data_IF_302110847933
#
_entry.id   IF_302110847933
#
_cell.length_a   1.000
_cell.length_b   1.000
_cell.length_c   1.000
_cell.angle_alpha   90.00
_cell.angle_beta   90.00
_cell.angle_gamma   90.00
#
_symmetry.space_group_name_H-M   'P 1'
#
loop_
_entity.id
_entity.type
_entity.pdbx_description
1 polymer ?
#
# COMPACT_ATOMS: atom_id res chain seq x y z
N UNK A 1 -25.09 10.33 -31.38
CA UNK A 1 -24.42 10.01 -32.88
C UNK A 1 -22.97 10.00 -32.30
N UNK A 2 -22.30 8.85 -32.83
CA UNK A 2 -20.98 8.12 -32.40
C UNK A 2 -20.57 8.32 -33.34
N UNK A 3 -19.09 9.52 -33.05
CA UNK A 3 -17.78 9.84 -34.22
C UNK A 3 -17.33 8.32 -34.42
N UNK A 4 -17.52 7.65 -35.42
CA UNK A 4 -16.80 6.50 -35.77
C UNK A 4 -15.10 7.34 -35.75
N UNK A 5 -14.33 6.79 -35.34
CA UNK A 5 -13.13 6.88 -35.37
C UNK A 5 -12.53 6.46 -36.61
N UNK A 6 -12.11 7.20 -37.74
CA UNK A 6 -11.48 7.16 -38.94
C UNK A 6 -9.80 6.69 -39.02
N UNK A 7 -10.29 5.33 -38.02
CA UNK A 7 -8.71 4.51 -38.62
C UNK A 7 -8.92 3.79 -39.72
N UNK A 8 -7.47 4.65 -40.75
CA UNK A 8 -7.04 3.80 -41.62
C UNK A 8 -7.60 2.21 -41.57
N UNK A 9 -7.94 1.53 -42.27
CA UNK A 9 -7.71 -0.05 -42.29
C UNK A 9 -6.55 -0.63 -42.52
N UNK A 10 -6.28 -1.10 -41.67
CA UNK A 10 -5.01 -1.55 -41.57
C UNK A 10 -4.91 -2.84 -42.04
N UNK A 11 -4.54 -2.55 -43.59
CA UNK A 11 -4.38 -3.40 -44.89
C UNK A 11 -4.03 -4.49 -44.25
N UNK A 12 -2.93 -4.52 -43.52
CA UNK A 12 -2.08 -5.94 -43.39
C UNK A 12 -2.36 -6.97 -42.72
N UNK A 13 -3.14 -6.55 -41.96
CA UNK A 13 -3.84 -7.43 -41.01
C UNK A 13 -5.25 -8.17 -41.21
N UNK A 14 -5.95 -6.85 -41.74
CA UNK A 14 -7.23 -7.33 -42.13
C UNK A 14 -6.74 -8.62 -43.48
N UNK A 15 -6.11 -8.41 -44.12
CA UNK A 15 -5.16 -9.39 -45.44
C UNK A 15 -4.75 -11.02 -44.57
N UNK A 16 -4.23 -10.57 -43.63
CA UNK A 16 -3.63 -11.44 -42.98
C UNK A 16 -4.66 -12.40 -42.16
N UNK A 17 -6.17 -11.70 -41.69
CA UNK A 17 -7.06 -12.53 -41.61
C UNK A 17 -7.97 -13.06 -42.25
N UNK A 18 -8.05 -12.87 -43.62
CA UNK A 18 -8.66 -12.75 -44.63
C UNK A 18 -7.89 -14.17 -44.70
N UNK A 19 -6.72 -14.38 -45.15
CA UNK A 19 -6.24 -15.63 -45.58
C UNK A 19 -6.04 -16.78 -44.50
N UNK A 20 -6.46 -16.43 -43.08
CA UNK A 20 -6.56 -17.37 -42.02
C UNK A 20 -8.36 -17.71 -42.44
N UNK A 21 -8.82 -16.97 -42.52
CA UNK A 21 -10.68 -17.63 -43.29
C UNK A 21 -10.53 -18.17 -44.44
N UNK A 22 -9.34 -17.90 -45.28
CA UNK A 22 -9.49 -18.62 -46.83
C UNK A 22 -8.43 -19.66 -46.47
N UNK A 23 -8.50 -20.49 -47.97
CA UNK A 23 -7.34 -21.40 -48.09
C UNK A 23 -6.20 -20.83 -48.90
N UNK A 24 -6.35 -19.28 -49.23
CA UNK A 24 -6.16 -18.19 -49.94
C UNK A 24 -4.18 -18.42 -49.48
N UNK A 25 -3.27 -17.54 -50.13
CA UNK A 25 -1.83 -17.82 -49.60
C UNK A 25 -1.44 -16.78 -50.00
N UNK A 26 -1.23 -15.23 -49.19
CA UNK A 26 -0.78 -14.29 -49.66
C UNK A 26 0.50 -13.94 -49.69
N UNK A 27 1.14 -13.64 -50.19
CA UNK A 27 2.73 -12.75 -49.68
C UNK A 27 3.05 -11.00 -49.02
N UNK A 28 3.30 -11.31 -48.10
CA UNK A 28 3.64 -10.52 -46.98
C UNK A 28 5.21 -10.07 -47.07
N UNK A 29 5.39 -8.68 -47.06
CA UNK A 29 6.82 -8.43 -46.87
C UNK A 29 7.43 -8.36 -45.48
N UNK A 30 9.00 -8.52 -45.13
CA UNK A 30 9.23 -9.09 -43.94
C UNK A 30 8.44 -7.89 -42.50
N UNK A 31 8.42 -6.57 -43.08
CA UNK A 31 7.91 -5.30 -42.16
C UNK A 31 6.33 -5.83 -41.80
N UNK A 32 5.77 -5.99 -42.77
CA UNK A 32 3.99 -6.66 -42.65
C UNK A 32 4.21 -7.43 -41.61
N UNK A 33 4.52 -8.31 -41.46
CA UNK A 33 4.86 -9.60 -40.51
C UNK A 33 4.80 -9.10 -38.96
N UNK A 34 5.99 -8.29 -39.05
CA UNK A 34 6.40 -7.82 -37.91
C UNK A 34 5.18 -6.86 -37.37
N UNK A 35 4.53 -6.38 -37.99
CA UNK A 35 3.55 -5.29 -37.59
C UNK A 35 2.68 -5.91 -37.14
N UNK A 36 2.00 -7.25 -38.03
CA UNK A 36 0.99 -8.28 -37.57
C UNK A 36 1.48 -9.06 -36.73
N UNK A 37 2.52 -9.27 -36.35
CA UNK A 37 3.17 -10.51 -34.96
C UNK A 37 3.14 -9.27 -33.67
N UNK A 38 3.44 -8.18 -34.22
CA UNK A 38 3.60 -6.79 -32.70
C UNK A 38 2.12 -6.71 -32.60
N UNK A 39 0.93 -6.14 -33.33
CA UNK A 39 -0.60 -6.26 -32.94
C UNK A 39 -0.87 -6.96 -32.30
N UNK A 40 -0.40 -8.72 -32.97
CA UNK A 40 -1.19 -10.09 -31.85
C UNK A 40 -0.96 -9.87 -30.89
N UNK A 41 0.50 -9.40 -30.69
CA UNK A 41 1.54 -9.69 -29.04
C UNK A 41 0.52 -8.77 -28.27
N UNK A 42 0.65 -7.37 -28.42
CA UNK A 42 -0.35 -6.78 -28.10
C UNK A 42 -1.32 -6.86 -27.65
N UNK A 43 -2.30 -7.30 -28.22
CA UNK A 43 -3.83 -7.98 -27.84
C UNK A 43 -3.96 -9.41 -27.19
N UNK A 44 -2.75 -9.65 -26.95
CA UNK A 44 -2.15 -10.95 -25.85
C UNK A 44 -2.64 -11.84 -26.73
N UNK A 45 -3.16 -11.85 -28.50
CA UNK A 45 -3.34 -13.17 -28.95
C UNK A 45 -2.07 -14.12 -29.61
N UNK A 46 -1.47 -14.86 -28.27
CA UNK A 46 -0.47 -15.13 -28.29
C UNK A 46 -0.59 -16.04 -29.67
N UNK A 47 -1.55 -16.64 -29.45
CA UNK A 47 -1.17 -18.35 -30.48
C UNK A 47 -1.32 -17.76 -32.17
N UNK A 48 -2.07 -16.36 -32.41
CA UNK A 48 -2.17 -15.53 -33.65
C UNK A 48 -0.76 -15.14 -34.24
N UNK A 49 0.18 -14.48 -32.95
CA UNK A 49 1.36 -14.23 -33.09
C UNK A 49 2.05 -15.63 -33.70
N UNK A 50 2.23 -16.34 -32.79
CA UNK A 50 2.97 -17.57 -33.15
C UNK A 50 2.56 -18.30 -34.68
N UNK A 51 1.44 -18.53 -35.04
CA UNK A 51 0.64 -18.43 -36.74
C UNK A 51 1.67 -17.50 -37.13
N UNK A 52 1.73 -16.39 -37.50
CA UNK A 52 2.05 -15.23 -38.35
C UNK A 52 3.69 -15.60 -38.14
N UNK A 53 4.33 -15.71 -37.03
CA UNK A 53 5.68 -16.14 -37.34
C UNK A 53 5.88 -17.12 -37.45
N UNK A 54 5.40 -18.02 -37.84
CA UNK A 54 5.71 -18.99 -38.42
C UNK A 54 5.57 -19.32 -40.31
N UNK A 55 4.24 -18.38 -40.24
CA UNK A 55 3.93 -18.45 -42.08
C UNK A 55 5.07 -17.09 -42.39
N UNK A 56 5.30 -16.34 -41.23
CA UNK A 56 6.57 -15.21 -41.50
C UNK A 56 8.26 -16.13 -41.98
N UNK A 57 8.49 -16.54 -41.18
CA UNK A 57 9.66 -17.40 -41.73
C UNK A 57 9.19 -18.59 -42.52
N UNK A 58 8.36 -18.87 -43.06
CA UNK A 58 8.00 -19.53 -44.50
C UNK A 58 8.63 -19.10 -45.66
N UNK A 59 8.59 -17.46 -45.63
CA UNK A 59 7.77 -16.65 -46.99
C UNK A 59 9.65 -15.91 -46.66
N UNK A 60 10.39 -15.43 -45.42
CA UNK A 60 11.07 -14.77 -45.21
C UNK A 60 12.05 -15.18 -44.19
N UNK A 61 13.23 -16.57 -44.78
CA UNK A 61 13.43 -17.89 -43.51
C UNK A 61 14.92 -17.17 -43.51
N UNK A 62 15.47 -15.98 -43.88
CA UNK A 62 16.56 -15.60 -43.73
C UNK A 62 16.48 -14.25 -42.32
N UNK A 63 15.07 -13.35 -42.60
CA UNK A 63 14.71 -12.37 -41.82
C UNK A 63 15.41 -12.44 -39.91
N UNK A 64 16.16 -11.99 -39.48
CA UNK A 64 16.65 -11.73 -38.43
C UNK A 64 15.38 -11.30 -37.53
N UNK A 65 14.39 -10.20 -37.96
CA UNK A 65 13.88 -9.46 -36.86
C UNK A 65 12.80 -10.77 -36.84
N UNK A 66 12.70 -11.52 -37.32
CA UNK A 66 11.38 -12.41 -37.53
C UNK A 66 11.80 -13.94 -36.57
N UNK A 67 12.89 -13.70 -36.57
CA UNK A 67 13.33 -14.78 -35.62
C UNK A 67 13.27 -14.17 -34.33
N UNK A 68 13.84 -12.75 -33.83
CA UNK A 68 13.80 -12.27 -33.01
C UNK A 68 12.56 -12.56 -31.98
N UNK A 69 11.72 -12.03 -33.25
CA UNK A 69 9.92 -11.90 -32.82
C UNK A 69 8.97 -13.67 -31.88
N UNK A 70 10.03 -14.44 -32.82
CA UNK A 70 10.16 -16.23 -32.06
C UNK A 70 10.71 -16.04 -31.12
N UNK A 71 11.95 -15.72 -30.71
CA UNK A 71 12.95 -15.57 -29.49
C UNK A 71 11.92 -15.09 -28.32
N UNK A 72 11.24 -13.61 -28.46
CA UNK A 72 10.54 -13.13 -27.62
C UNK A 72 9.30 -13.81 -27.19
N UNK A 73 8.28 -14.67 -28.17
CA UNK A 73 7.50 -15.47 -27.60
C UNK A 73 8.17 -16.70 -26.81
N UNK A 74 9.33 -17.26 -27.47
CA UNK A 74 9.54 -18.69 -26.48
C UNK A 74 9.82 -17.90 -24.95
N UNK A 75 10.53 -16.82 -24.70
CA UNK A 75 11.25 -16.25 -23.60
C UNK A 75 9.53 -16.26 -23.11
N UNK A 76 8.69 -15.16 -23.85
CA UNK A 76 7.74 -14.74 -22.88
C UNK A 76 6.57 -16.52 -22.22
N UNK A 77 7.13 -17.54 -23.29
CA UNK A 77 6.47 -18.66 -22.93
C UNK A 77 7.24 -19.90 -21.76
N UNK A 78 8.31 -19.03 -21.38
CA UNK A 78 9.54 -19.63 -20.49
C UNK A 78 9.93 -20.61 -20.93
N UNK A 79 10.32 -20.53 -22.08
CA UNK A 79 11.19 -21.44 -23.12
C UNK A 79 12.72 -21.33 -23.10
N UNK A 80 13.06 -20.77 -21.98
CA UNK A 80 14.10 -20.40 -21.56
C UNK A 80 15.28 -20.59 -22.54
N UNK A 81 15.78 -21.94 -22.31
CA UNK A 81 16.83 -22.81 -22.92
C UNK A 81 17.06 -22.80 -24.63
N UNK A 82 15.62 -22.67 -25.26
CA UNK A 82 15.82 -23.29 -27.16
C UNK A 82 15.56 -21.31 -26.77
N UNK A 83 15.05 -21.08 -26.29
CA UNK A 83 15.33 -19.27 -26.96
C UNK A 83 16.84 -18.45 -26.71
N UNK A 84 17.67 -19.42 -25.90
CA UNK A 84 19.15 -18.73 -25.27
C UNK A 84 19.97 -19.51 -26.29
N UNK A 85 19.85 -20.68 -27.15
CA UNK A 85 20.32 -21.20 -28.16
C UNK A 85 19.94 -21.06 -29.24
N UNK A 86 18.46 -20.57 -29.80
CA UNK A 86 18.41 -19.67 -30.62
C UNK A 86 18.77 -18.14 -30.59
N UNK A 87 19.44 -17.50 -30.39
CA UNK A 87 20.14 -16.13 -29.92
C UNK A 87 21.24 -16.58 -30.00
N UNK A 88 22.62 -17.92 -29.90
CA UNK A 88 23.26 -18.30 -30.06
C UNK A 88 23.27 -17.95 -31.12
N UNK A 89 22.39 -18.54 -32.03
CA UNK A 89 22.52 -18.85 -34.06
C UNK A 89 22.52 -17.60 -34.19
N UNK A 90 21.70 -16.49 -34.03
CA UNK A 90 21.30 -15.18 -34.57
C UNK A 90 22.67 -14.37 -34.31
N UNK A 91 23.48 -14.50 -32.49
CA UNK A 91 24.64 -13.90 -32.72
C UNK A 91 25.79 -13.85 -33.67
N UNK A 92 25.51 -15.30 -34.01
CA UNK A 92 27.05 -15.42 -35.29
C UNK A 92 26.24 -15.34 -36.62
N UNK A 93 25.58 -14.73 -36.66
CA UNK A 93 24.63 -13.81 -38.24
C UNK A 93 24.82 -12.03 -37.81
N UNK A 94 24.57 -12.01 -37.01
CA UNK A 94 24.42 -10.44 -36.48
C UNK A 94 24.65 -10.31 -35.11
N UNK A 95 26.25 -9.80 -34.75
CA UNK A 95 26.99 -9.68 -34.16
C UNK A 95 26.88 -8.40 -33.00
N UNK A 96 26.04 -7.36 -33.62
CA UNK A 96 25.96 -6.15 -33.48
C UNK A 96 24.44 -5.47 -33.49
N UNK A 97 23.26 -6.77 -33.42
CA UNK A 97 22.29 -6.17 -33.26
C UNK A 97 22.05 -6.18 -31.35
N UNK A 98 21.55 -5.31 -31.10
CA UNK A 98 21.00 -4.54 -30.24
C UNK A 98 19.97 -5.52 -29.55
N UNK A 99 18.76 -6.00 -30.21
CA UNK A 99 18.04 -7.35 -30.01
C UNK A 99 18.07 -8.50 -29.22
N UNK A 100 19.12 -8.76 -29.97
CA UNK A 100 19.80 -9.86 -28.95
C UNK A 100 20.56 -9.76 -27.61
N UNK A 101 20.95 -8.64 -27.38
CA UNK A 101 21.40 -8.74 -25.95
C UNK A 101 19.86 -8.24 -24.97
N UNK A 102 18.83 -7.46 -25.82
CA UNK A 102 18.20 -7.40 -25.29
C UNK A 102 17.60 -8.64 -24.72
N UNK A 103 17.12 -9.30 -25.63
CA UNK A 103 16.08 -10.55 -25.46
C UNK A 103 17.26 -11.49 -24.38
N UNK A 104 18.65 -11.44 -24.33
CA UNK A 104 19.33 -12.48 -23.46
C UNK A 104 19.15 -12.23 -22.17
N UNK A 105 19.23 -10.40 -21.52
CA UNK A 105 18.60 -9.84 -21.08
C UNK A 105 16.80 -10.72 -19.66
N UNK A 106 16.51 -10.16 -20.89
CA UNK A 106 14.98 -10.80 -20.58
C UNK A 106 15.23 -12.34 -20.02
N UNK A 107 15.95 -13.15 -20.72
CA UNK A 107 16.34 -14.40 -20.10
C UNK A 107 16.86 -14.72 -18.73
N UNK A 108 17.76 -13.56 -18.44
CA UNK A 108 18.66 -13.70 -16.96
C UNK A 108 17.44 -12.75 -16.34
N UNK A 109 16.62 -11.60 -16.27
CA UNK A 109 15.41 -11.22 -15.25
C UNK A 109 14.54 -12.58 -15.10
N UNK A 110 14.11 -13.02 -15.53
CA UNK A 110 13.10 -14.50 -15.52
C UNK A 110 14.22 -15.74 -15.03
N UNK A 111 15.47 -15.54 -14.74
CA UNK A 111 16.25 -16.17 -13.87
C UNK A 111 16.86 -16.07 -12.92
N UNK A 112 16.05 -14.39 -12.73
CA UNK A 112 15.94 -13.65 -11.20
C UNK A 112 17.84 -13.40 -11.29
N UNK A 113 18.21 -13.41 -11.85
CA UNK A 113 19.97 -12.73 -12.36
C UNK A 113 19.82 -11.27 -12.95
N UNK A 114 19.32 -10.61 -12.21
CA UNK A 114 19.52 -9.19 -12.31
C UNK A 114 20.84 -8.13 -13.03
N UNK A 115 21.82 -8.90 -12.23
CA UNK A 115 23.14 -8.32 -12.41
C UNK A 115 23.32 -8.93 -13.63
N UNK A 116 23.30 -9.58 -14.10
CA UNK A 116 23.61 -9.95 -15.47
C UNK A 116 22.78 -9.44 -16.93
N UNK A 117 21.25 -9.36 -16.12
CA UNK A 117 20.46 -8.76 -17.08
C UNK A 117 21.22 -7.25 -17.12
N UNK A 118 21.18 -6.45 -16.37
CA UNK A 118 21.87 -5.09 -16.39
C UNK A 118 22.70 -5.11 -16.86
N UNK A 119 23.98 -5.83 -17.44
CA UNK A 119 25.37 -5.87 -17.40
C UNK A 119 25.22 -5.97 -19.36
N UNK A 120 24.18 -6.91 -19.72
CA UNK A 120 23.93 -6.91 -21.30
C UNK A 120 22.92 -5.75 -21.64
N UNK A 121 22.17 -5.17 -21.10
CA UNK A 121 21.05 -3.96 -21.40
C UNK A 121 22.12 -2.49 -21.64
N UNK A 122 23.48 -2.40 -20.48
CA UNK A 122 24.17 -1.88 -20.95
C UNK A 122 24.94 -2.19 -22.30
N UNK A 123 25.42 -3.44 -22.64
CA UNK A 123 25.77 -3.95 -24.00
C UNK A 123 24.77 -3.45 -25.29
N UNK A 124 23.59 -3.72 -24.68
CA UNK A 124 23.07 -2.87 -25.78
C UNK A 124 22.75 -1.26 -26.10
N UNK A 125 22.76 -1.18 -24.74
CA UNK A 125 22.92 0.58 -24.92
C UNK A 125 24.03 1.17 -25.92
N UNK A 126 25.03 0.35 -25.49
CA UNK A 126 26.04 0.43 -26.22
C UNK A 126 25.87 0.28 -28.05
N UNK A 127 24.98 0.32 -28.25
CA UNK A 127 24.83 -0.32 -30.07
C UNK A 127 23.55 0.34 -30.46
N UNK A 128 22.72 0.71 -29.83
CA UNK A 128 21.47 1.19 -29.73
C UNK A 128 21.64 2.98 -30.25
N UNK A 129 20.79 2.80 -31.32
CA UNK A 129 20.74 4.65 -31.64
C UNK A 129 19.25 4.94 -30.55
N UNK A 130 18.47 4.27 -30.42
CA UNK A 130 17.06 4.51 -29.46
C UNK A 130 17.35 3.44 -28.13
N UNK A 131 17.61 3.88 -27.42
CA UNK A 131 17.44 3.42 -25.78
C UNK A 131 16.40 3.55 -25.17
N UNK A 132 15.43 4.33 -25.38
CA UNK A 132 14.48 4.54 -25.18
C UNK A 132 13.85 2.96 -23.94
N UNK A 133 13.46 2.09 -24.59
CA UNK A 133 12.90 0.55 -24.18
C UNK A 133 14.27 -0.09 -23.23
N UNK A 134 15.71 0.41 -23.68
CA UNK A 134 16.49 -0.04 -22.79
C UNK A 134 16.85 0.40 -21.69
N UNK A 135 16.65 2.06 -21.70
CA UNK A 135 16.40 2.36 -20.28
C UNK A 135 15.30 2.47 -19.73
N UNK A 136 14.04 1.68 -19.71
CA UNK A 136 12.74 1.60 -19.02
C UNK A 136 13.27 -0.28 -18.70
N UNK A 137 13.83 -0.81 -19.56
CA UNK A 137 14.36 -1.90 -19.20
C UNK A 137 15.53 -2.26 -17.77
N UNK A 138 16.56 -1.34 -18.05
CA UNK A 138 17.64 -0.91 -16.77
C UNK A 138 16.79 -0.30 -15.70
N UNK A 139 15.89 0.62 -16.08
CA UNK A 139 14.74 0.96 -14.58
C UNK A 139 14.44 -0.24 -13.86
N UNK A 140 13.69 -1.19 -14.99
CA UNK A 140 12.88 -1.91 -13.73
C UNK A 140 13.85 -3.00 -13.25
N UNK A 141 14.71 -3.47 -13.57
CA UNK A 141 16.02 -4.74 -13.53
C UNK A 141 16.37 -3.70 -12.16
N UNK A 142 16.70 -2.04 -12.06
CA UNK A 142 17.49 -1.46 -10.47
C UNK A 142 16.33 -1.48 -9.99
N UNK A 143 15.51 -1.77 -10.07
CA UNK A 143 14.32 -1.44 -8.85
C UNK A 143 13.75 -3.50 -8.10
N UNK A 144 14.17 -4.25 -9.30
CA UNK A 144 14.43 -5.72 -8.67
C UNK A 144 15.68 -5.59 -7.48
N UNK A 145 16.56 -5.08 -8.06
CA UNK A 145 18.11 -5.05 -7.01
C UNK A 145 17.65 -3.69 -5.80
N UNK A 146 16.62 -3.53 -5.67
CA UNK A 146 16.15 -2.17 -4.88
C UNK A 146 17.38 -1.05 -5.20
N UNK A 147 18.10 -1.01 -5.89
CA UNK A 147 18.87 0.14 -6.43
C UNK A 147 17.77 1.61 -7.19
N UNK A 148 16.92 1.93 -6.07
CA UNK A 148 16.10 2.96 -6.78
C UNK A 148 16.71 4.23 -7.20
N UNK A 149 18.33 4.36 -6.95
CA UNK A 149 19.12 5.24 -7.36
C UNK A 149 19.22 5.31 -9.02
N UNK A 150 19.68 4.45 -9.56
CA UNK A 150 19.83 3.74 -11.05
C UNK A 150 18.28 3.68 -11.41
N UNK A 151 17.53 2.98 -11.10
CA UNK A 151 16.01 3.21 -11.44
C UNK A 151 15.55 4.57 -11.51
N UNK A 152 15.52 5.70 -10.82
CA UNK A 152 15.64 7.34 -10.74
C UNK A 152 16.10 7.43 -12.41
N UNK A 153 17.60 7.29 -12.22
CA UNK A 153 18.31 7.78 -13.76
C UNK A 153 17.48 7.67 -14.91
N UNK A 154 17.61 6.37 -14.57
CA UNK A 154 17.03 5.08 -16.18
C UNK A 154 15.45 5.90 -16.29
N UNK A 155 14.79 5.50 -15.62
CA UNK A 155 13.62 6.29 -16.03
C UNK A 155 13.88 7.91 -16.30
N UNK A 156 14.01 8.57 -15.73
CA UNK A 156 14.34 10.24 -15.80
C UNK A 156 14.71 10.23 -17.09
N UNK A 157 15.26 9.40 -17.86
CA UNK A 157 15.38 9.00 -19.29
C UNK A 157 14.71 8.88 -20.09
N UNK A 158 13.67 7.73 -19.97
CA UNK A 158 12.56 7.72 -20.58
C UNK A 158 11.89 9.03 -21.00
N UNK A 159 11.53 9.71 -19.58
CA UNK A 159 10.53 10.90 -19.30
C UNK A 159 11.17 12.03 -20.34
N UNK A 160 12.40 11.86 -20.56
CA UNK A 160 13.36 13.41 -21.46
C UNK A 160 13.14 12.52 -22.79
N UNK A 161 13.15 11.09 -22.89
CA UNK A 161 12.77 11.10 -24.52
C UNK A 161 10.97 11.28 -24.88
N UNK A 162 10.39 10.80 -24.32
CA UNK A 162 8.72 10.60 -24.29
C UNK A 162 8.48 11.46 -22.68
N UNK A 163 7.69 12.87 -23.00
CA UNK A 163 7.61 13.45 -21.88
C UNK A 163 5.69 13.31 -21.81
N UNK A 164 5.52 12.23 -22.78
CA UNK A 164 4.40 11.78 -22.40
C UNK A 164 4.15 10.16 -21.53
N UNK A 165 5.05 9.81 -21.57
CA UNK A 165 5.18 8.39 -20.83
C UNK A 165 5.58 8.52 -18.99
N UNK A 166 4.15 8.38 -18.84
CA UNK A 166 3.47 8.78 -17.69
C UNK A 166 3.65 7.35 -16.78
N UNK A 167 4.32 5.82 -16.94
CA UNK A 167 4.67 5.06 -17.04
C UNK A 167 6.13 5.43 -15.88
N UNK A 168 6.68 6.19 -17.02
CA UNK A 168 8.38 6.40 -16.57
C UNK A 168 7.57 7.22 -15.67
N UNK A 169 7.07 8.35 -15.53
CA UNK A 169 7.19 8.86 -14.75
C UNK A 169 6.41 8.92 -12.96
N UNK A 170 5.60 8.20 -13.38
CA UNK A 170 5.24 7.51 -12.40
C UNK A 170 6.18 6.63 -11.16
N UNK A 171 7.26 5.80 -12.17
CA UNK A 171 8.56 5.35 -11.64
C UNK A 171 9.67 5.90 -10.97
N UNK A 172 9.83 7.32 -11.68
CA UNK A 172 10.95 8.59 -11.06
C UNK A 172 10.32 9.08 -9.85
N UNK A 173 8.94 9.26 -9.74
CA UNK A 173 8.03 9.51 -7.99
C UNK A 173 8.65 8.10 -7.16
N UNK A 174 8.27 7.10 -7.07
CA UNK A 174 7.84 5.67 -6.56
C UNK A 174 9.44 6.27 -6.19
N UNK A 175 10.73 6.14 -6.76
CA UNK A 175 11.41 6.35 -6.61
C UNK A 175 12.30 7.05 -5.83
N UNK A 176 11.79 8.30 -6.03
CA UNK A 176 12.28 9.28 -4.93
C UNK A 176 11.58 9.23 -3.33
N UNK A 177 10.19 8.52 -3.57
CA UNK A 177 9.47 8.23 -2.03
C UNK A 177 10.62 7.20 -1.50
N UNK A 178 10.87 6.08 -1.96
CA UNK A 178 11.41 4.61 -1.54
C UNK A 178 13.11 5.55 -0.79
N UNK A 179 13.94 6.63 -1.93
CA UNK A 179 14.94 7.23 -1.38
C UNK A 179 14.12 8.44 0.01
N UNK A 180 12.98 8.79 0.31
CA UNK A 180 12.90 9.74 0.91
C UNK A 180 12.72 11.05 0.60
N UNK A 181 13.59 11.34 -0.91
CA UNK A 181 13.90 12.18 -1.29
C UNK A 181 12.74 13.23 -1.71
N UNK A 182 11.86 13.90 -0.93
CA UNK A 182 10.69 14.27 -1.14
C UNK A 182 11.04 15.65 -1.78
N UNK A 183 12.05 16.51 -1.49
CA UNK A 183 12.20 17.84 -1.90
C UNK A 183 12.56 17.46 -3.60
N UNK A 184 13.50 16.20 -3.82
CA UNK A 184 13.79 15.90 -5.03
C UNK A 184 13.28 16.10 -5.62
N UNK A 185 11.87 15.46 -5.38
CA UNK A 185 10.60 14.90 -6.16
C UNK A 185 9.92 15.97 -6.46
N UNK A 186 9.46 17.13 -5.59
CA UNK A 186 9.04 18.44 -5.58
C UNK A 186 9.86 19.38 -6.81
N UNK A 187 11.06 19.33 -6.24
CA UNK A 187 11.89 19.79 -7.72
C UNK A 187 11.25 19.05 -9.04
N UNK A 188 11.67 18.10 -8.86
CA UNK A 188 11.97 17.39 -10.54
C UNK A 188 10.15 17.70 -11.12
N UNK A 189 9.47 17.39 -10.30
CA UNK A 189 7.98 17.38 -10.66
C UNK A 189 7.74 19.27 -11.60
N UNK A 190 8.29 20.23 -10.79
CA UNK A 190 7.89 21.65 -10.91
C UNK A 190 8.99 21.46 -12.25
N UNK A 191 9.71 20.85 -12.57
CA UNK A 191 11.05 21.48 -13.30
C UNK A 191 10.52 21.00 -14.64
N UNK A 192 9.13 19.37 -14.51
CA UNK A 192 8.88 18.92 -15.73
C UNK A 192 7.17 19.83 -15.88
N UNK A 193 6.78 20.40 -14.98
CA UNK A 193 5.46 21.04 -15.24
C UNK A 193 5.67 22.64 -15.68
N UNK A 194 7.09 22.95 -15.48
CA UNK A 194 7.43 24.12 -16.49
C UNK A 194 7.48 24.12 -18.04
N UNK A 195 7.83 23.13 -18.55
CA UNK A 195 7.32 22.15 -19.64
C UNK A 195 6.18 21.78 -20.31
N UNK A 196 5.27 21.55 -19.14
CA UNK A 196 4.28 20.49 -19.71
C UNK A 196 2.98 21.14 -18.66
N UNK A 197 2.48 22.49 -18.87
CA UNK A 197 1.93 22.77 -17.62
C UNK A 197 0.35 22.66 -17.31
N UNK A 198 -0.10 21.76 -18.64
CA UNK A 198 -1.64 20.75 -18.26
C UNK A 198 -0.90 19.95 -17.83
N UNK A 199 -0.13 18.86 -17.35
CA UNK A 199 0.29 17.25 -16.87
C UNK A 199 -0.75 17.14 -15.93
N UNK A 200 -2.39 16.60 -15.79
CA UNK A 200 -2.51 16.47 -14.79
C UNK A 200 -2.06 15.37 -13.46
N UNK A 201 -1.28 14.31 -14.47
CA UNK A 201 -0.60 13.34 -13.77
C UNK A 201 0.70 14.07 -12.79
N UNK A 202 1.59 14.90 -13.05
CA UNK A 202 2.31 15.84 -12.84
C UNK A 202 2.21 16.39 -11.75
N UNK A 203 0.72 17.39 -11.61
CA UNK A 203 0.25 18.01 -10.48
C UNK A 203 -0.28 17.24 -9.66
N UNK A 204 -1.14 16.16 -10.21
CA UNK A 204 -1.73 15.48 -8.62
C UNK A 204 -0.49 14.78 -7.87
N UNK A 205 0.38 13.94 -8.86
CA UNK A 205 1.94 13.63 -7.78
C UNK A 205 2.67 14.55 -7.22
N UNK A 206 2.24 15.94 -7.59
CA UNK A 206 3.20 17.16 -6.89
C UNK A 206 2.51 17.20 -5.83
N UNK A 207 0.85 17.16 -5.59
CA UNK A 207 -0.11 17.70 -4.37
C UNK A 207 0.47 16.47 -3.63
N UNK A 208 0.41 15.00 -3.98
CA UNK A 208 1.21 14.13 -2.97
C UNK A 208 1.92 14.52 -2.27
N UNK A 209 3.41 14.86 -2.89
CA UNK A 209 4.60 15.38 -2.05
C UNK A 209 4.24 16.15 -1.39
N UNK A 210 3.36 17.19 -1.42
CA UNK A 210 3.22 18.62 -0.99
C UNK A 210 2.43 17.81 0.74
N UNK A 211 1.88 17.18 0.22
CA UNK A 211 0.77 16.36 1.54
C UNK A 211 1.68 15.45 2.06
N UNK A 212 2.42 15.06 1.74
CA UNK A 212 3.26 13.83 2.94
C UNK A 212 4.39 14.68 3.51
N UNK A 213 4.95 15.93 2.98
CA UNK A 213 5.91 17.07 3.56
C UNK A 213 4.23 17.97 4.76
N UNK A 214 3.14 17.26 4.72
CA UNK A 214 2.14 18.44 5.50
C UNK A 214 2.06 19.57 4.68
N UNK A 215 2.05 20.12 3.89
CA UNK A 215 2.74 21.36 2.89
C UNK A 215 0.86 21.60 2.07
N UNK A 216 0.13 21.79 3.39
CA UNK A 216 -1.34 21.31 2.85
C UNK A 216 -1.80 22.44 1.60
N UNK A 217 -1.55 24.12 1.78
CA UNK A 217 -2.16 25.02 1.06
C UNK A 217 -1.74 24.57 -0.21
N UNK A 218 -0.68 24.53 -0.35
CA UNK A 218 0.51 23.96 -1.94
C UNK A 218 -0.02 22.52 -2.47
N UNK A 219 -0.39 21.46 -1.68
CA UNK A 219 -1.10 20.53 -1.80
C UNK A 219 -2.46 20.97 -2.35
N UNK A 220 -3.25 21.73 -2.10
CA UNK A 220 -4.95 22.29 -2.18
C UNK A 220 -4.22 22.28 -3.47
N UNK A 221 -3.34 23.26 -3.92
CA UNK A 221 -2.93 24.39 -5.25
C UNK A 221 -2.74 23.26 -6.28
N UNK A 222 -1.89 22.49 -5.91
CA UNK A 222 -1.58 21.49 -6.71
C UNK A 222 -2.86 20.25 -7.50
N UNK A 223 -3.29 20.20 -6.36
CA UNK A 223 -4.82 19.28 -6.75
C UNK A 223 -5.71 19.93 -7.20
N UNK A 224 -5.82 21.23 -7.32
CA UNK A 224 -6.91 22.11 -8.19
C UNK A 224 -6.30 22.32 -9.61
N UNK A 225 -4.71 22.77 -9.79
CA UNK A 225 -4.68 22.72 -11.19
C UNK A 225 -4.29 21.03 -12.09
N UNK A 226 -4.50 19.79 -11.18
CA UNK A 226 -4.96 18.45 -11.92
C UNK A 226 -6.04 18.88 -12.28
N UNK A 227 -7.11 19.57 -11.26
CA UNK A 227 -8.84 19.45 -12.03
C UNK A 227 -8.64 20.10 -13.32
N UNK A 228 -7.92 21.46 -13.06
CA UNK A 228 -8.42 22.31 -14.02
C UNK A 228 -7.46 21.44 -15.30
N UNK A 229 -6.69 21.00 -15.37
CA UNK A 229 -5.71 20.25 -16.37
C UNK A 229 -7.18 19.25 -16.98
N UNK A 230 -7.66 18.32 -16.20
CA UNK A 230 -8.66 17.25 -16.30
C UNK A 230 -9.50 17.22 -15.48
N UNK A 231 -10.94 17.52 -15.47
CA UNK A 231 -11.76 17.75 -14.79
C UNK A 231 -12.77 16.37 -14.72
N UNK A 232 -11.89 15.44 -15.08
CA UNK A 232 -12.65 14.08 -15.20
C UNK A 232 -11.37 13.58 -14.85
N UNK A 233 -10.09 13.70 -13.79
CA UNK A 233 -9.48 13.32 -13.11
C UNK A 233 -9.69 12.73 -11.70
N UNK A 234 -10.57 11.78 -11.10
CA UNK A 234 -10.96 11.54 -9.98
C UNK A 234 -10.07 11.47 -8.74
N UNK A 235 -9.25 10.67 -9.08
CA UNK A 235 -7.70 10.85 -8.33
C UNK A 235 -7.05 12.23 -7.41
N UNK A 236 -7.36 13.34 -8.14
CA UNK A 236 -7.16 14.83 -7.98
C UNK A 236 -8.08 15.26 -6.57
N UNK A 237 -9.62 14.96 -7.12
CA UNK A 237 -10.56 15.45 -6.33
C UNK A 237 -10.61 14.34 -4.84
N UNK A 238 -10.35 13.13 -5.20
CA UNK A 238 -10.18 12.33 -3.86
C UNK A 238 -8.90 12.50 -3.01
N UNK A 239 -7.53 13.06 -3.65
CA UNK A 239 -6.93 13.28 -2.76
C UNK A 239 -6.58 14.72 -2.06
N UNK A 240 -7.36 15.46 -2.79
CA UNK A 240 -7.35 16.95 -2.65
C UNK A 240 -8.55 17.16 -1.48
N UNK A 241 -9.80 16.32 -1.25
CA UNK A 241 -10.60 15.78 -0.36
C UNK A 241 -10.21 15.22 1.24
N UNK A 242 -9.04 14.18 0.63
CA UNK A 242 -8.35 13.98 2.06
C UNK A 242 -7.25 15.11 2.85
N UNK A 243 -6.77 16.19 2.00
CA UNK A 243 -5.81 17.48 2.28
C UNK A 243 -6.95 18.08 3.11
N UNK A 244 -8.43 18.56 2.37
CA UNK A 244 -9.15 19.42 3.43
C UNK A 244 -9.90 18.63 4.65
N UNK A 245 -9.83 17.19 4.83
CA UNK A 245 -9.95 16.19 6.10
C UNK A 245 -8.77 17.17 6.97
N UNK A 246 -7.61 17.29 6.62
CA UNK A 246 -6.75 17.02 7.57
C UNK A 246 -6.79 18.74 7.65
N UNK A 247 -6.93 19.86 7.01
CA UNK A 247 -7.52 20.87 7.71
C UNK A 247 -8.96 21.42 8.44
N UNK A 248 -9.81 20.19 8.49
CA UNK A 248 -10.89 20.74 9.30
C UNK A 248 -11.90 20.78 8.40
N UNK A 249 -11.71 21.17 7.15
CA UNK A 249 -12.85 21.38 6.40
C UNK A 249 -13.83 20.34 5.04
N UNK A 250 -14.60 19.65 6.71
CA UNK A 250 -14.81 18.70 6.54
C UNK A 250 -16.52 18.77 4.50
N UNK A 251 -16.84 19.80 4.92
CA UNK A 251 -17.78 19.84 4.13
C UNK A 251 -17.20 20.15 2.76
N UNK A 252 -16.15 20.98 2.31
CA UNK A 252 -15.59 20.84 1.18
C UNK A 252 -14.88 19.78 0.48
N UNK A 253 -14.28 18.64 2.18
CA UNK A 253 -13.81 17.52 1.76
C UNK A 253 -15.06 16.80 1.22
N UNK A 254 -15.98 16.75 1.33
CA UNK A 254 -17.41 16.44 1.17
C UNK A 254 -17.80 16.36 -0.33
N UNK A 255 -17.56 17.63 -0.77
CA UNK A 255 -18.21 18.16 -2.50
C UNK A 255 -17.37 17.26 -2.98
N UNK A 256 -16.03 17.01 -2.84
CA UNK A 256 -14.92 16.47 -3.55
C UNK A 256 -14.81 14.86 -3.72
N UNK A 257 -15.39 14.51 -2.45
CA UNK A 257 -15.69 13.22 -2.46
C UNK A 257 -17.09 12.61 -3.27
N UNK A 258 -17.93 13.51 -3.20
CA UNK A 258 -18.96 13.53 -3.76
C UNK A 258 -19.01 13.85 -5.61
N UNK A 259 -18.42 14.87 -5.74
CA UNK A 259 -18.00 14.70 -6.98
C UNK A 259 -16.90 13.37 -7.63
N UNK A 260 -16.08 12.54 -6.98
CA UNK A 260 -15.67 11.48 -7.23
C UNK A 260 -17.11 9.87 -7.43
N UNK A 261 -17.99 10.20 -6.79
CA UNK A 261 -18.91 9.40 -7.07
C UNK A 261 -20.25 9.63 -8.21
N UNK A 262 -20.02 10.96 -8.80
CA UNK A 262 -20.86 11.34 -9.78
C UNK A 262 -20.37 10.69 -11.23
N UNK A 263 -18.84 10.88 -11.23
CA UNK A 263 -17.93 10.43 -12.44
C UNK A 263 -17.99 8.45 -12.67
N UNK A 264 -19.42 8.44 -12.26
CA UNK A 264 -19.15 6.77 -12.27
C UNK A 264 -18.59 5.79 -11.95
N UNK A 265 -17.54 6.11 -10.71
CA UNK A 265 -16.31 5.37 -10.02
C UNK A 265 -16.99 5.35 -8.53
N UNK A 266 -18.36 5.08 -7.78
CA UNK A 266 -18.27 5.26 -6.67
C UNK A 266 -17.81 4.14 -6.15
N UNK A 267 -16.66 4.44 -5.57
CA UNK A 267 -15.76 4.13 -4.72
C UNK A 267 -16.13 3.62 -3.38
N UNK A 268 -16.16 2.85 -3.16
CA UNK A 268 -16.60 2.16 -1.54
C UNK A 268 -15.67 3.37 -0.47
N UNK A 269 -14.57 3.62 -0.80
CA UNK A 269 -13.79 4.64 -0.43
C UNK A 269 -14.33 5.89 -0.02
N UNK A 270 -14.77 6.19 -1.08
CA UNK A 270 -15.32 7.61 -1.35
C UNK A 270 -16.46 7.58 -0.40
N UNK A 271 -17.54 6.97 -0.14
CA UNK A 271 -18.36 6.65 1.05
C UNK A 271 -17.79 6.57 2.46
N UNK A 272 -17.06 6.11 2.62
CA UNK A 272 -16.37 5.53 3.47
C UNK A 272 -15.85 7.21 4.19
N UNK A 273 -14.95 7.63 3.21
CA UNK A 273 -14.40 9.08 3.33
C UNK A 273 -15.82 9.97 3.68
N UNK A 274 -16.35 10.37 3.10
CA UNK A 274 -17.67 11.07 3.27
C UNK A 274 -18.46 10.79 4.74
N UNK A 275 -18.70 9.69 5.28
CA UNK A 275 -19.00 8.95 6.78
C UNK A 275 -18.55 9.74 7.29
N UNK A 276 -17.09 9.60 7.43
CA UNK A 276 -16.42 9.90 8.64
C UNK A 276 -16.24 11.60 8.32
N UNK A 277 -16.36 12.39 7.64
CA UNK A 277 -16.42 13.93 7.41
C UNK A 277 -18.18 14.05 8.31
N UNK A 278 -18.93 13.53 7.96
CA UNK A 278 -20.26 13.64 8.88
C UNK A 278 -20.55 13.37 10.02
N UNK A 279 -19.42 12.20 10.38
CA UNK A 279 -19.26 12.12 11.85
C UNK A 279 -18.34 13.44 12.38
N UNK A 280 -17.67 13.80 12.25
CA UNK A 280 -16.85 14.90 12.25
C UNK A 280 -17.80 16.00 12.34
N UNK A 281 -18.51 16.09 11.69
CA UNK A 281 -19.35 17.27 11.66
C UNK A 281 -20.59 17.11 12.65
N UNK A 282 -20.75 16.43 13.24
CA UNK A 282 -21.37 15.66 14.12
C UNK A 282 -22.71 15.36 13.74
N UNK A 283 -22.95 14.97 12.47
CA UNK A 283 -24.28 14.47 11.08
C UNK A 283 -24.36 13.00 11.84
N UNK A 284 -24.78 12.42 12.38
CA UNK A 284 -24.55 11.15 12.92
C UNK A 284 -25.51 10.13 12.09
N UNK A 285 -26.56 10.67 11.35
CA UNK A 285 -27.82 10.15 10.57
C UNK A 285 -26.99 10.11 9.34
N UNK A 286 -26.44 11.45 9.05
CA UNK A 286 -25.71 10.86 7.68
C UNK A 286 -24.30 9.89 7.56
N UNK A 287 -23.68 9.71 8.96
CA UNK A 287 -22.51 9.58 8.86
C UNK A 287 -22.59 7.98 8.92
N UNK A 288 -24.00 7.28 9.63
CA UNK A 288 -24.53 6.29 9.39
C UNK A 288 -24.90 5.97 8.16
N UNK A 289 -25.52 6.67 7.32
CA UNK A 289 -26.45 6.18 6.20
C UNK A 289 -24.63 6.06 5.41
N UNK A 290 -24.01 7.08 4.90
CA UNK A 290 -22.19 6.91 3.90
C UNK A 290 -22.11 5.67 4.52
N UNK A 291 -21.56 5.09 5.93
CA UNK A 291 -20.97 3.72 6.06
C UNK A 291 -21.33 2.95 5.98
N UNK A 292 -23.32 2.38 5.63
CA UNK A 292 -23.69 1.20 5.44
C UNK A 292 -23.82 1.59 3.51
N UNK A 293 -23.64 2.94 2.97
CA UNK A 293 -23.52 2.46 1.76
C UNK A 293 -21.84 1.98 1.09
N UNK A 294 -20.66 2.21 2.26
CA UNK A 294 -19.73 1.60 1.97
C UNK A 294 -19.47 0.30 2.36
N UNK A 295 -20.47 -0.23 2.82
CA UNK A 295 -20.72 -2.20 2.78
C UNK A 295 -21.44 -2.60 2.24
N UNK A 296 -22.30 -1.75 1.62
CA UNK A 296 -23.00 -2.44 0.51
C UNK A 296 -22.23 -2.59 -0.90
N UNK A 297 -21.48 -1.19 -1.12
CA UNK A 297 -20.56 -1.63 -2.23
C UNK A 297 -20.22 -2.50 -2.30
N UNK A 298 -19.06 -2.35 -1.25
CA UNK A 298 -18.14 -3.22 -1.26
C UNK A 298 -17.92 -3.87 0.50
N UNK A 299 -19.32 -5.29 0.34
CA UNK A 299 -18.85 -5.81 1.50
C UNK A 299 -17.59 -6.54 2.40
N UNK A 300 -16.72 -6.50 1.60
CA UNK A 300 -15.08 -7.33 1.93
C UNK A 300 -14.17 -5.70 1.98
N UNK A 301 -14.79 -4.89 2.18
CA UNK A 301 -13.90 -3.62 2.77
C UNK A 301 -13.98 -3.76 4.20
N UNK A 302 -12.73 -4.40 4.87
CA UNK A 302 -13.28 -4.86 6.11
C UNK A 302 -13.30 -3.23 7.25
N UNK A 303 -12.78 -1.91 6.74
CA UNK A 303 -12.89 -0.86 7.10
C UNK A 303 -14.22 -0.48 7.56
N UNK A 304 -14.86 -0.63 6.28
CA UNK A 304 -16.38 -0.32 6.49
C UNK A 304 -16.94 -0.62 7.31
N UNK A 305 -16.93 -2.07 7.81
CA UNK A 305 -17.65 -2.79 9.01
C UNK A 305 -16.75 -2.31 10.13
N UNK A 306 -15.33 -1.63 10.55
CA UNK A 306 -14.87 -1.11 11.50
C UNK A 306 -15.56 0.29 11.46
N UNK A 307 -15.67 1.30 10.34
CA UNK A 307 -16.69 2.45 10.93
C UNK A 307 -17.71 2.39 11.66
N UNK A 308 -18.65 1.03 11.18
CA UNK A 308 -19.91 0.73 11.57
C UNK A 308 -19.36 0.42 13.05
N UNK A 309 -19.00 0.06 13.43
CA UNK A 309 -18.37 -0.61 14.58
C UNK A 309 -18.23 0.26 15.56
N UNK A 310 -17.16 1.40 14.86
CA UNK A 310 -16.60 2.36 15.98
C UNK A 310 -18.02 3.49 15.89
N UNK A 311 -18.97 3.60 14.76
CA UNK A 311 -19.74 4.77 15.27
C UNK A 311 -20.99 4.33 16.56
N UNK A 312 -21.11 2.97 16.55
CA UNK A 312 -21.99 2.04 17.85
C UNK A 312 -21.57 1.99 18.97
N UNK A 313 -20.01 1.79 18.84
CA UNK A 313 -19.24 1.77 20.44
C UNK A 313 -19.49 3.03 21.10
N UNK A 314 -19.38 3.91 20.19
CA UNK A 314 -19.11 5.62 20.75
C UNK A 314 -20.92 5.76 21.42
N UNK A 315 -22.05 5.35 20.95
CA UNK A 315 -23.13 5.53 21.07
C UNK A 315 -23.49 4.52 22.10
N UNK A 316 -22.53 3.59 22.66
CA UNK A 316 -22.55 2.15 23.58
C UNK A 316 -23.55 1.49 23.60
N UNK A 317 -23.99 1.61 22.14
CA UNK A 317 -24.86 0.42 21.65
C UNK A 317 -23.95 -0.55 21.10
N UNK A 318 -23.33 -1.73 22.37
CA UNK A 318 -22.42 -1.78 22.13
C UNK A 318 -22.39 -4.07 21.58
N UNK A 319 -24.07 -4.47 21.51
CA UNK A 319 -24.60 -5.19 21.03
C UNK A 319 -24.42 -4.91 19.61
N UNK A 320 -24.89 -4.28 19.52
CA UNK A 320 -24.72 -4.08 17.42
C UNK A 320 -22.65 -3.16 17.37
N UNK A 321 -22.04 -2.79 17.86
CA UNK A 321 -20.57 -2.74 17.49
C UNK A 321 -20.09 -3.91 17.47
N UNK A 322 -20.46 -5.06 18.74
CA UNK A 322 -20.13 -6.60 18.42
C UNK A 322 -20.88 -7.37 16.86
N UNK A 323 -21.73 -7.41 16.71
CA UNK A 323 -22.17 -7.68 15.70
C UNK A 323 -21.19 -7.36 14.15
N UNK A 324 -21.21 -6.07 14.40
CA UNK A 324 -19.96 -5.71 13.23
C UNK A 324 -18.68 -5.74 13.68
N UNK A 325 -18.44 -5.64 14.57
CA UNK A 325 -16.68 -6.65 14.43
C UNK A 325 -16.59 -7.57 13.96
N UNK A 326 -17.64 -8.80 14.20
CA UNK A 326 -17.56 -9.74 13.88
C UNK A 326 -17.43 -9.64 12.56
N UNK A 327 -18.33 -8.95 11.57
CA UNK A 327 -17.97 -9.00 10.19
C UNK A 327 -16.67 -8.64 9.49
N UNK A 328 -16.00 -7.55 10.45
CA UNK A 328 -14.73 -7.30 10.12
C UNK A 328 -13.96 -8.04 10.02
N UNK A 329 -13.90 -9.04 11.37
CA UNK A 329 -12.97 -10.30 11.55
C UNK A 329 -13.18 -11.23 11.26
N UNK A 330 -14.07 -11.26 10.14
CA UNK A 330 -14.81 -12.25 9.30
C UNK A 330 -13.76 -12.33 8.04
N UNK A 331 -13.60 -10.86 7.58
CA UNK A 331 -12.81 -10.32 6.58
C UNK A 331 -11.76 -10.42 6.97
N UNK A 332 -11.46 -10.16 7.83
CA UNK A 332 -9.43 -10.13 8.07
C UNK A 332 -9.64 -10.89 9.55
N UNK A 333 -9.36 -11.72 10.18
CA UNK A 333 -9.27 -12.82 11.20
C UNK A 333 -7.90 -12.44 11.62
N UNK A 334 -6.78 -12.12 10.73
CA UNK A 334 -6.07 -11.94 11.24
C UNK A 334 -5.14 -10.68 11.66
N UNK A 335 -6.24 -9.58 12.06
CA UNK A 335 -5.99 -8.48 12.41
C UNK A 335 -6.05 -8.14 13.92
N UNK A 336 -4.57 -7.65 14.41
CA UNK A 336 -4.90 -7.74 15.39
C UNK A 336 -5.49 -6.52 16.20
N UNK A 337 -5.40 -5.34 15.67
CA UNK A 337 -6.44 -4.27 16.23
C UNK A 337 -7.72 -4.86 15.92
N UNK A 338 -8.35 -5.49 15.74
CA UNK A 338 -9.72 -5.92 15.22
C UNK A 338 -10.19 -7.16 16.38
N UNK A 339 -9.36 -7.58 16.64
CA UNK A 339 -9.67 -8.79 17.84
C UNK A 339 -9.27 -7.73 19.41
N UNK A 340 -8.29 -6.77 19.46
CA UNK A 340 -8.59 -6.00 20.35
C UNK A 340 -9.87 -4.70 20.74
N UNK A 341 -10.26 -4.11 20.10
CA UNK A 341 -11.27 -3.75 19.44
C UNK A 341 -12.37 -4.88 20.11
N UNK A 342 -12.82 -6.29 19.35
CA UNK A 342 -13.70 -6.96 20.04
C UNK A 342 -13.56 -7.13 21.22
N UNK A 343 -12.52 -7.63 21.85
CA UNK A 343 -12.04 -7.40 23.48
C UNK A 343 -12.66 -6.51 24.30
N UNK A 344 -12.50 -5.07 23.97
CA UNK A 344 -13.09 -3.73 24.35
C UNK A 344 -14.75 -3.97 24.50
N UNK A 345 -14.83 -4.28 23.57
CA UNK A 345 -16.72 -4.58 23.24
C UNK A 345 -17.23 -5.21 23.90
N UNK A 346 -16.47 -6.61 24.61
CA UNK A 346 -17.15 -7.47 24.86
C UNK A 346 -16.97 -7.05 26.80
N UNK A 347 -15.54 -6.47 27.10
CA UNK A 347 -15.51 -5.68 28.39
C UNK A 347 -17.03 -4.83 28.82
N UNK A 348 -16.91 -3.80 27.50
CA UNK A 348 -18.18 -3.17 27.51
C UNK A 348 -19.25 -3.47 28.38
N UNK A 349 -19.34 -5.18 27.61
CA UNK A 349 -20.99 -5.93 27.66
C UNK A 349 -20.34 -7.14 28.99
N UNK A 350 -19.47 -6.71 29.68
CA UNK A 350 -18.86 -7.70 30.72
C UNK A 350 -19.10 -9.14 30.79
N UNK A 351 -18.60 -9.33 29.06
CA UNK A 351 -18.65 -10.80 28.45
C UNK A 351 -17.51 -11.23 28.78
N UNK A 352 -16.57 -11.34 30.24
CA UNK A 352 -15.28 -10.97 30.46
C UNK A 352 -14.74 -12.30 29.88
N UNK A 353 -14.99 -13.48 29.85
CA UNK A 353 -14.57 -14.68 29.14
C UNK A 353 -14.20 -14.44 27.90
N UNK A 354 -14.77 -13.82 26.81
CA UNK A 354 -15.10 -13.56 25.84
C UNK A 354 -14.03 -12.25 25.20
N UNK A 355 -13.88 -11.36 26.27
CA UNK A 355 -13.03 -10.10 26.06
C UNK A 355 -11.72 -10.83 26.70
N UNK A 356 -11.80 -11.68 27.61
CA UNK A 356 -9.96 -12.59 27.74
C UNK A 356 -9.43 -13.07 26.20
N UNK A 357 -10.44 -14.08 25.84
CA UNK A 357 -10.24 -15.09 24.84
C UNK A 357 -9.45 -13.42 23.40
N UNK A 358 -9.91 -12.54 23.18
CA UNK A 358 -9.89 -11.54 22.11
C UNK A 358 -8.84 -10.61 22.37
N UNK A 359 -8.37 -10.72 23.57
CA UNK A 359 -7.00 -9.83 23.90
C UNK A 359 -5.91 -10.73 23.63
N UNK A 360 -6.08 -12.02 24.17
CA UNK A 360 -5.13 -13.23 23.72
C UNK A 360 -5.17 -13.30 22.30
N UNK A 361 -6.01 -13.46 21.57
CA UNK A 361 -6.05 -13.72 20.03
C UNK A 361 -5.04 -12.18 19.33
N UNK A 362 -5.59 -10.87 20.50
CA UNK A 362 -4.80 -9.66 20.12
C UNK A 362 -3.30 -9.60 20.21
N UNK A 363 -2.58 -10.11 20.88
CA UNK A 363 -1.32 -10.72 21.84
C UNK A 363 -0.79 -12.01 20.69
N UNK A 364 -1.75 -12.75 20.34
CA UNK A 364 -0.73 -13.83 19.78
C UNK A 364 -0.86 -13.70 18.33
N UNK A 365 -1.34 -12.25 17.69
CA UNK A 365 -1.10 -12.00 16.03
C UNK A 365 -0.31 -10.70 16.30
N UNK A 366 0.53 -10.49 17.67
CA UNK A 366 1.23 -9.48 17.25
C UNK A 366 1.36 -7.95 18.18
N UNK A 367 -0.23 -7.84 18.31
CA UNK A 367 -0.51 -6.61 19.10
C UNK A 367 0.30 -6.19 20.63
N UNK A 368 1.70 -5.82 20.75
CA UNK A 368 2.08 -5.87 21.79
C UNK A 368 1.90 -4.70 22.65
N UNK A 369 1.25 -3.74 21.88
CA UNK A 369 1.12 -2.32 22.42
C UNK A 369 0.55 -2.51 23.84
N UNK A 370 1.01 -1.15 24.79
CA UNK A 370 0.98 -1.25 26.21
C UNK A 370 -0.40 -1.32 26.82
N UNK A 371 -1.41 -0.61 26.07
CA UNK A 371 -2.76 -0.40 26.00
C UNK A 371 -3.26 -1.09 26.30
N UNK A 372 -2.96 -2.43 25.47
CA UNK A 372 -3.50 -3.96 25.21
C UNK A 372 -2.91 -4.71 26.51
N UNK A 373 -1.92 -4.79 27.02
CA UNK A 373 -1.59 -5.59 28.30
C UNK A 373 -2.09 -4.95 29.23
N UNK A 374 -2.53 -3.42 29.57
CA UNK A 374 -3.01 -2.82 30.64
C UNK A 374 -4.81 -3.32 30.00
N UNK A 375 -5.20 -3.27 29.63
CA UNK A 375 -6.46 -3.29 29.18
C UNK A 375 -6.94 -5.06 29.59
N UNK A 376 -5.88 -6.06 28.87
CA UNK A 376 -6.15 -7.58 29.29
C UNK A 376 -6.16 -7.75 30.74
N UNK A 377 -5.15 -7.37 31.65
CA UNK A 377 -5.34 -7.24 32.85
C UNK A 377 -6.08 -6.69 33.56
N UNK A 378 -6.59 -5.81 33.08
CA UNK A 378 -8.24 -5.74 34.01
C UNK A 378 -9.44 -6.37 33.91
N UNK A 379 -9.59 -6.81 32.40
CA UNK A 379 -10.08 -7.39 31.84
C UNK A 379 -10.56 -9.26 33.04
N UNK A 380 -9.22 -9.53 33.31
CA UNK A 380 -8.52 -10.84 34.27
C UNK A 380 -8.97 -9.89 35.70
N UNK A 381 -8.78 -9.36 35.76
CA UNK A 381 -9.19 -8.93 37.48
C UNK A 381 -10.74 -8.91 37.46
N UNK A 382 -11.12 -8.21 36.34
CA UNK A 382 -13.10 -7.88 36.35
C UNK A 382 -13.24 -9.59 36.63
N UNK A 383 -12.90 -10.51 35.43
CA UNK A 383 -13.13 -12.28 35.85
C UNK A 383 -12.68 -12.51 37.11
N UNK A 384 -12.85 -11.70 37.26
CA UNK A 384 -11.73 -12.49 39.46
C UNK A 384 -10.66 -13.45 39.39
N UNK A 385 -10.08 -13.40 38.21
CA UNK A 385 -8.77 -13.86 37.81
C UNK A 385 -7.95 -12.79 38.57
N UNK A 386 -7.33 -12.54 39.39
CA UNK A 386 -6.41 -11.65 39.78
C UNK A 386 -4.64 -11.75 39.49
N UNK A 387 -5.00 -13.42 40.10
CA UNK A 387 -3.50 -13.91 39.30
C UNK A 387 -3.08 -13.96 37.99
N UNK A 388 -4.26 -14.16 37.10
CA UNK A 388 -4.00 -14.13 35.83
C UNK A 388 -3.54 -12.25 35.84
N UNK A 389 -4.59 -11.77 35.93
CA UNK A 389 -4.30 -10.38 35.69
C UNK A 389 -2.33 -9.90 35.76
N UNK A 390 -1.80 -10.44 37.09
CA UNK A 390 -0.76 -10.48 37.66
C UNK A 390 0.54 -11.34 36.94
N UNK A 391 -0.20 -12.20 36.21
CA UNK A 391 0.92 -12.51 35.29
C UNK A 391 0.41 -12.27 33.67
N UNK A 392 -0.26 -11.58 33.24
CA UNK A 392 -0.45 -10.71 32.17
C UNK A 392 0.41 -9.14 32.10
N UNK A 393 0.32 -9.02 33.26
CA UNK A 393 1.35 -7.79 33.36
C UNK A 393 2.72 -7.86 33.77
N UNK A 394 3.06 -9.18 34.24
CA UNK A 394 4.49 -9.67 33.89
C UNK A 394 5.15 -9.46 32.57
N UNK A 395 3.76 -10.35 31.86
CA UNK A 395 4.35 -10.57 30.49
C UNK A 395 4.35 -9.48 29.88
N UNK A 396 3.72 -8.36 29.90
CA UNK A 396 4.04 -7.11 29.03
C UNK A 396 4.86 -6.45 29.92
N UNK A 397 5.55 -6.55 31.26
CA UNK A 397 6.82 -5.82 31.61
C UNK A 397 8.01 -6.01 31.17
N UNK A 398 8.16 -7.48 29.70
CA UNK A 398 8.92 -8.01 28.98
C UNK A 398 9.25 -7.10 28.19
N UNK A 399 8.28 -6.46 27.61
CA UNK A 399 8.29 -5.68 26.09
C UNK A 399 8.62 -4.19 27.09
N UNK A 400 7.63 -4.22 27.81
CA UNK A 400 8.18 -2.55 28.51
C UNK A 400 8.66 -2.96 29.56
N UNK A 401 9.70 -2.76 30.21
CA UNK A 401 10.65 -3.06 31.77
C UNK A 401 10.66 -1.56 32.52
N UNK A 402 10.48 -0.58 31.28
CA UNK A 402 10.67 0.82 32.19
C UNK A 402 8.96 1.39 32.31
N UNK A 403 7.75 0.60 32.20
CA UNK A 403 6.92 1.41 32.23
C UNK A 403 6.31 0.95 33.62
N UNK A 404 6.42 2.48 34.57
CA UNK A 404 6.29 2.76 35.86
C UNK A 404 4.22 2.40 35.66
N UNK A 405 3.45 2.40 34.81
CA UNK A 405 2.04 2.10 34.47
C UNK A 405 1.69 0.55 35.04
N UNK A 406 2.70 -0.20 33.98
CA UNK A 406 2.22 -1.76 34.68
C UNK A 406 2.95 -1.92 36.10
N UNK A 407 4.05 -1.20 36.65
CA UNK A 407 4.34 -1.97 37.49
C UNK A 407 3.55 -1.19 38.76
N UNK A 408 2.78 -0.37 39.15
CA UNK A 408 1.55 0.39 39.34
C UNK A 408 0.50 -0.70 39.91
N UNK A 409 0.70 -1.03 38.59
CA UNK A 409 -0.60 -1.57 38.37
C UNK A 409 -0.66 -3.25 38.89
N UNK A 410 0.65 -3.91 38.78
CA UNK A 410 1.46 -4.66 39.36
C UNK A 410 1.42 -5.33 40.72
N UNK A 411 1.82 -3.97 41.27
CA UNK A 411 1.99 -3.53 42.58
C UNK A 411 0.07 -3.60 43.11
N UNK A 412 -0.60 -3.33 42.84
CA UNK A 412 -2.20 -3.02 43.31
C UNK A 412 -2.64 -4.27 43.02
N UNK A 413 -2.47 -5.44 42.42
CA UNK A 413 -3.10 -6.69 41.73
C UNK A 413 -2.54 -7.57 43.17
N UNK A 414 -1.23 -7.91 43.27
CA UNK A 414 -0.37 -7.92 44.31
C UNK A 414 -0.72 -7.62 45.53
N UNK A 415 -1.14 -6.24 45.63
CA UNK A 415 -1.96 -6.13 47.54
C UNK A 415 -3.33 -7.01 47.49
N UNK A 416 -4.12 -6.94 46.57
CA UNK A 416 -5.00 -7.71 46.56
C UNK A 416 -5.23 -9.36 46.86
N UNK A 417 -4.16 -9.74 46.03
CA UNK A 417 -3.79 -11.10 46.47
C UNK A 417 -3.12 -11.42 48.00
N UNK A 418 -2.67 -10.22 48.99
CA UNK A 418 -1.95 -9.87 50.10
C UNK A 418 -0.53 -10.58 49.63
N UNK A 419 -0.28 -10.24 48.57
CA UNK A 419 1.14 -10.76 48.15
C UNK A 419 2.08 -9.18 48.32
N UNK A 420 2.48 -8.79 49.97
CA UNK A 420 2.91 -8.02 50.17
C UNK A 420 4.74 -7.73 50.28
N UNK A 421 5.24 -8.99 49.72
CA UNK A 421 6.58 -8.93 49.41
C UNK A 421 6.95 -8.22 48.06
N UNK A 422 6.05 -9.05 47.05
CA UNK A 422 6.35 -8.25 45.87
C UNK A 422 6.04 -7.42 45.39
N UNK A 423 4.28 -6.84 46.09
CA UNK A 423 3.95 -5.53 45.89
C UNK A 423 4.80 -4.43 46.51
N UNK A 424 5.62 -4.61 47.46
CA UNK A 424 6.72 -3.93 47.67
C UNK A 424 8.11 -3.55 46.77
N UNK A 425 8.26 -4.27 45.94
CA UNK A 425 8.98 -4.82 44.85
C UNK A 425 8.60 -3.70 44.34
N UNK A 426 7.24 -4.11 43.14
CA UNK A 426 6.60 -3.35 42.44
C UNK A 426 6.40 -2.15 42.42
N UNK A 427 6.10 -1.85 43.84
CA UNK A 427 5.61 -0.01 44.23
C UNK A 427 6.91 0.79 44.02
N UNK A 428 8.45 0.18 44.75
CA UNK A 428 9.07 0.78 44.91
C UNK A 428 9.52 1.39 43.17
N UNK A 429 10.23 -0.23 42.51
CA UNK A 429 10.27 0.47 41.00
C UNK A 429 9.35 1.06 39.91
N UNK A 430 8.13 0.90 40.37
CA UNK A 430 7.15 2.44 40.00
C UNK A 430 7.44 3.84 39.93
N UNK A 431 8.12 3.25 41.44
CA UNK A 431 8.03 4.88 42.17
C UNK A 431 9.02 5.65 41.61
N UNK A 432 10.61 4.84 41.62
CA UNK A 432 12.12 4.52 41.34
C UNK A 432 11.79 5.52 39.84
N UNK A 433 10.93 4.65 38.59
CA UNK A 433 10.62 5.01 37.45
C UNK A 433 9.99 6.14 37.11
N UNK A 434 8.85 6.29 37.69
CA UNK A 434 8.07 7.70 37.48
C UNK A 434 7.38 7.80 38.94
N UNK A 435 7.99 8.74 39.68
CA UNK A 435 6.88 9.74 40.83
C UNK A 435 5.80 10.03 40.27
N UNK A 436 5.53 10.70 39.35
CA UNK A 436 4.36 11.57 39.07
C UNK A 436 3.59 11.14 38.33
N UNK A 437 3.74 9.35 38.45
CA UNK A 437 2.29 8.50 38.18
C UNK A 437 1.89 7.52 39.20
N UNK A 438 2.38 8.50 40.29
CA UNK A 438 1.57 7.74 41.78
C UNK A 438 0.12 8.12 41.35
N UNK A 439 -0.41 9.25 40.81
CA UNK A 439 -1.85 9.11 40.61
C UNK A 439 -3.00 8.10 40.00
N UNK A 440 -2.18 7.28 39.33
CA UNK A 440 -2.67 5.94 38.50
C UNK A 440 -3.02 4.98 39.82
N UNK A 441 -1.97 4.70 40.41
CA UNK A 441 -2.18 3.89 41.72
C UNK A 441 -2.61 4.22 42.47
N UNK A 442 -2.97 5.57 42.97
CA UNK A 442 -4.26 5.78 44.01
C UNK A 442 -5.42 6.08 42.59
N UNK A 443 -5.92 6.35 41.63
CA UNK A 443 -7.13 6.37 41.20
C UNK A 443 -7.45 4.75 40.96
N UNK A 444 -6.76 3.67 41.05
CA UNK A 444 -6.78 2.64 40.62
C UNK A 444 -7.41 1.39 42.07
N UNK A 445 -6.51 1.44 42.95
CA UNK A 445 -6.35 1.22 44.11
C UNK A 445 -6.74 2.18 45.58
N UNK A 446 -7.74 2.93 45.67
CA UNK A 446 -7.80 3.80 46.83
C UNK A 446 -7.52 3.47 47.82
N UNK A 447 -8.28 1.99 48.13
CA UNK A 447 -8.00 1.31 49.45
C UNK A 447 -6.93 1.10 50.28
N UNK A 448 -5.62 1.64 49.06
CA UNK A 448 -4.07 1.10 49.81
C UNK A 448 -3.29 2.03 49.72
N UNK A 449 -3.59 3.64 49.31
CA UNK A 449 -3.06 4.37 49.08
C UNK A 449 -2.54 4.93 50.81
N UNK A 450 -4.04 5.08 51.40
CA UNK A 450 -3.79 5.58 52.67
C UNK A 450 -3.30 4.85 53.49
N UNK A 451 -2.88 3.92 53.76
CA UNK A 451 -2.37 2.77 54.69
C UNK A 451 -0.60 3.13 54.79
N UNK A 452 -0.59 3.03 55.99
CA UNK A 452 0.78 3.26 56.87
C UNK A 452 1.87 2.90 55.93
N UNK A 453 1.67 1.29 55.49
CA UNK A 453 2.63 0.66 54.65
C UNK A 453 2.58 1.36 53.56
N UNK A 454 1.69 1.47 52.63
CA UNK A 454 2.46 2.45 51.07
C UNK A 454 2.72 3.76 51.85
N UNK A 455 2.21 4.58 52.54
CA UNK A 455 2.25 5.97 53.06
C UNK A 455 4.31 5.77 53.42
N UNK A 456 4.77 5.15 53.93
CA UNK A 456 5.91 4.40 54.66
C UNK A 456 7.09 4.52 53.22
N UNK A 457 6.24 3.67 52.50
CA UNK A 457 7.40 3.17 50.98
C UNK A 457 7.19 4.99 50.07
N UNK A 458 6.38 4.96 49.87
CA UNK A 458 6.47 6.60 49.02
C UNK A 458 6.88 7.72 49.52
N UNK A 459 6.91 7.53 50.96
CA UNK A 459 8.25 8.95 51.83
C UNK A 459 9.27 8.60 51.66
N UNK A 460 9.98 7.46 51.81
CA UNK A 460 11.44 6.67 51.82
C UNK A 460 11.68 6.70 50.01
N UNK A 461 11.13 6.41 49.19
CA UNK A 461 11.66 6.28 47.77
C UNK A 461 11.52 7.97 47.45
N UNK A 462 10.65 8.95 47.55
CA UNK A 462 11.02 10.54 47.43
C UNK A 462 11.91 11.44 48.37
N UNK A 463 12.34 10.43 49.51
CA UNK A 463 13.63 11.33 50.07
C UNK A 463 15.14 10.84 49.59
N UNK A 464 14.67 9.79 48.72
CA UNK A 464 15.78 9.02 48.00
C UNK A 464 16.12 9.58 46.55
N UNK A 465 14.80 10.11 46.23
CA UNK A 465 14.99 11.21 45.21
C UNK A 465 15.65 12.33 44.70
N UNK A 466 15.47 13.06 46.75
CA UNK A 466 15.35 14.16 46.71
C UNK A 466 17.12 14.86 46.93
N UNK A 467 18.10 13.37 47.23
CA UNK A 467 19.17 13.32 47.28
C UNK A 467 19.96 12.97 46.17
#
# INVERSE_FOLDING_TARGET
>A
MAQASNEKPNQPIDKFESMLKTDDVYFFDAEDFEDIIHHYLNNGKIALAKKAIKIGLQQHPASVELKLLEVEVLVFENHLDIAENYLDVLQTLDSTNEEIFIQRANIFSKKDNHEAAVALLNEALGLSENSFDIHSLLGMEYLFMDDFKLAKESFMRCVAFDEQDYSSLYNVIYCFEFLEDFDGAIHYLNDYLERNPYCEVAWHQLGKQYFTKKMYPEALTAFDFAIISDDTFIGAYFEKGKVLEKLGKYNEAIENYEATIQMEDPTSHAYLRIGRCHEQLENDEMAKYYYYHTVHEDPLLDKGWLAITDFYFRRKEYEKALYYINKALNIDGENPQYWKKCAHINSALEKFDQADFAYKQSIDLGNYELPTWLGWADVACQNQDIAGAVHILLQGQEFYPESAEIKYKTAGFQLEMNDMINARISLIDALKLDFGKLELFSSQFPQYIDTDWVRNIVSKVERSLRQ
#
